data_IF_752699813817
#
_entry.id   IF_752699813817
#
_cell.length_a   1.000
_cell.length_b   1.000
_cell.length_c   1.000
_cell.angle_alpha   90.00
_cell.angle_beta   90.00
_cell.angle_gamma   90.00
#
_symmetry.space_group_name_H-M   'P 1'
#
loop_
_entity.id
_entity.type
_entity.pdbx_description
1 polymer ?
#
# COMPACT_ATOMS: atom_id res chain seq x y z
N UNK A 1 -13.75 1.96 16.66
CA UNK A 1 -13.85 0.31 16.30
C UNK A 1 -12.30 0.17 16.11
N UNK A 2 -12.08 -1.11 16.76
CA UNK A 2 -10.89 -1.86 16.72
C UNK A 2 -10.46 -2.77 15.61
N UNK A 3 -10.04 -2.94 14.75
CA UNK A 3 -9.76 -4.14 13.13
C UNK A 3 -7.97 -3.87 13.64
N UNK A 4 -7.87 -5.18 12.82
CA UNK A 4 -6.88 -6.07 13.20
C UNK A 4 -5.86 -6.59 12.07
N UNK A 5 -5.06 -7.78 11.86
CA UNK A 5 -4.85 -8.24 10.77
C UNK A 5 -5.33 -9.28 10.13
N UNK A 6 -6.47 -10.34 11.22
CA UNK A 6 -7.08 -11.06 10.98
C UNK A 6 -8.76 -10.42 10.56
N UNK A 7 -8.65 -9.13 10.96
CA UNK A 7 -10.29 -8.82 11.12
C UNK A 7 -9.83 -7.16 10.05
N UNK A 8 -9.52 -7.10 9.13
CA UNK A 8 -9.28 -5.63 8.44
C UNK A 8 -10.48 -5.03 8.42
N UNK A 9 -10.62 -3.58 8.88
CA UNK A 9 -12.00 -3.23 8.00
C UNK A 9 -11.78 -2.82 6.98
N UNK A 10 -12.96 -3.35 6.39
CA UNK A 10 -12.98 -2.69 4.97
C UNK A 10 -14.43 -1.87 4.94
N UNK A 11 -13.87 -0.86 3.98
CA UNK A 11 -15.41 0.48 3.97
C UNK A 11 -15.93 0.16 2.68
N UNK A 12 -16.67 -0.28 2.37
CA UNK A 12 -17.22 -0.72 0.68
C UNK A 12 -18.69 0.24 0.59
N UNK A 13 -19.00 0.67 -0.89
CA UNK A 13 -19.92 1.31 -1.03
C UNK A 13 -20.28 1.19 -2.55
N UNK A 14 -21.00 1.67 -2.94
CA UNK A 14 -21.62 1.32 -4.67
C UNK A 14 -20.43 1.26 -5.72
N UNK A 15 -18.99 2.44 -5.66
CA UNK A 15 -18.52 2.84 -6.70
C UNK A 15 -17.15 2.06 -6.18
N UNK A 16 -16.44 2.31 -4.86
CA UNK A 16 -15.41 1.84 -3.77
C UNK A 16 -15.23 0.95 -3.24
N UNK A 17 -14.05 0.61 -2.88
CA UNK A 17 -13.87 -0.22 -1.25
C UNK A 17 -12.92 0.55 -0.70
N UNK A 18 -12.32 0.30 0.39
CA UNK A 18 -11.17 0.84 1.13
C UNK A 18 -10.77 -0.24 1.94
N UNK A 19 -9.63 -0.54 2.37
CA UNK A 19 -9.12 -1.44 3.31
C UNK A 19 -8.20 -0.86 3.91
N UNK A 20 -8.63 -0.92 5.40
CA UNK A 20 -7.59 -0.66 6.53
C UNK A 20 -6.62 -1.19 6.74
N UNK A 21 -5.34 -1.06 6.24
CA UNK A 21 -4.36 -2.50 6.73
C UNK A 21 -3.73 -1.97 8.14
N UNK A 22 -4.26 -2.94 9.27
CA UNK A 22 -3.04 -2.87 10.65
C UNK A 22 -2.60 -4.28 10.60
N UNK A 23 -1.08 -4.31 11.11
CA UNK A 23 -0.62 -5.02 11.87
C UNK A 23 0.12 -5.09 12.67
N UNK A 24 0.49 -6.18 13.79
CA UNK A 24 0.93 -5.98 14.90
C UNK A 24 2.06 -5.27 15.21
N UNK A 25 2.93 -5.28 14.24
CA UNK A 25 4.38 -5.13 14.05
C UNK A 25 4.50 -4.12 12.76
N UNK A 26 3.45 -2.99 12.92
CA UNK A 26 3.52 -1.69 11.86
C UNK A 26 4.95 -1.25 11.04
N UNK A 27 5.30 -1.34 10.37
CA UNK A 27 6.94 -0.33 10.07
C UNK A 27 6.97 0.86 10.19
N UNK A 28 6.54 1.90 10.60
CA UNK A 28 6.20 3.01 11.35
C UNK A 28 5.97 3.20 13.35
N UNK A 29 4.71 2.44 13.25
CA UNK A 29 4.23 2.91 15.04
C UNK A 29 3.42 1.34 15.10
N UNK A 30 3.29 1.29 16.19
CA UNK A 30 2.22 -0.26 16.75
C UNK A 30 1.03 -0.08 16.34
N UNK A 31 0.47 1.02 16.05
CA UNK A 31 -0.96 1.23 15.59
C UNK A 31 -0.95 1.79 14.04
N UNK A 32 0.15 2.16 13.63
CA UNK A 32 0.24 2.56 12.21
C UNK A 32 -0.91 1.80 11.29
N UNK A 33 -1.06 2.45 9.99
CA UNK A 33 -2.02 1.37 8.95
C UNK A 33 -2.07 2.50 7.80
N UNK A 34 -2.13 1.54 6.79
CA UNK A 34 -2.05 2.17 5.24
C UNK A 34 -3.45 1.78 5.00
N UNK A 35 -4.19 2.65 4.06
CA UNK A 35 -5.32 2.35 3.39
C UNK A 35 -5.00 1.84 2.38
N UNK A 36 -5.31 1.16 1.62
CA UNK A 36 -5.74 1.08 0.12
C UNK A 36 -6.93 0.83 -0.49
N UNK A 37 -7.33 1.68 -1.66
CA UNK A 37 -8.68 2.38 -2.42
C UNK A 37 -8.57 1.53 -3.71
N UNK A 38 -9.72 0.97 -4.25
CA UNK A 38 -9.96 0.46 -5.21
C UNK A 38 -11.42 0.63 -5.63
N UNK A 39 -11.36 0.53 -7.32
CA UNK A 39 -13.22 0.71 -7.58
C UNK A 39 -13.71 -0.84 -6.77
N UNK A 40 -14.73 -0.56 -6.16
CA UNK A 40 -15.88 -1.75 -6.28
C UNK A 40 -15.73 -3.38 -6.59
N UNK A 41 -15.49 -3.63 -8.16
CA UNK A 41 -15.21 -4.64 -8.59
C UNK A 41 -13.63 -4.37 -9.43
N UNK A 42 -12.91 -4.19 -9.28
CA UNK A 42 -11.76 -3.95 -9.73
C UNK A 42 -11.45 -5.43 -10.27
N UNK A 43 -10.78 -4.75 -12.06
CA UNK A 43 -10.10 -5.90 -12.69
C UNK A 43 -8.65 -5.38 -12.61
N UNK A 44 -8.22 -6.22 -13.53
CA UNK A 44 -6.59 -6.54 -13.80
C UNK A 44 -5.77 -4.78 -13.89
N UNK A 45 -6.95 -4.50 -14.81
CA UNK A 45 -6.55 -2.67 -15.19
C UNK A 45 -6.94 -1.56 -14.37
N UNK A 46 -7.99 -2.10 -13.23
CA UNK A 46 -8.43 -1.13 -12.58
C UNK A 46 -7.65 0.03 -11.42
N UNK A 47 -7.45 1.64 -11.52
CA UNK A 47 -6.78 1.65 -10.08
C UNK A 47 -6.61 2.00 -9.17
N UNK A 48 -5.25 1.61 -8.32
CA UNK A 48 -5.01 1.27 -6.99
C UNK A 48 -4.82 2.48 -6.43
N UNK A 49 -5.40 3.09 -5.17
CA UNK A 49 -3.93 3.92 -4.38
C UNK A 49 -3.75 3.15 -3.14
N UNK A 50 -2.93 4.07 -2.70
CA UNK A 50 -2.25 3.27 -1.57
C UNK A 50 -2.17 4.47 -1.09
N UNK A 51 -2.92 4.99 0.48
CA UNK A 51 -2.54 5.88 1.90
C UNK A 51 -1.46 5.16 2.86
N UNK A 52 -0.32 5.84 2.43
CA UNK A 52 0.86 4.70 3.35
C UNK A 52 1.34 5.33 4.34
N UNK A 53 0.74 6.87 4.84
CA UNK A 53 1.01 7.73 6.45
C UNK A 53 2.37 7.73 6.20
N UNK A 54 2.88 7.50 6.76
CA UNK A 54 4.46 7.74 7.54
C UNK A 54 5.76 6.80 6.91
N UNK A 55 5.55 6.20 6.33
CA UNK A 55 7.01 4.55 5.97
C UNK A 55 7.35 5.29 4.84
N UNK A 56 6.83 6.19 4.23
CA UNK A 56 7.29 6.44 2.86
C UNK A 56 7.61 8.52 2.52
N UNK A 57 8.60 9.41 2.93
CA UNK A 57 8.68 10.88 2.48
C UNK A 57 8.71 10.70 1.09
N UNK A 58 7.65 10.79 0.10
CA UNK A 58 8.04 10.70 -1.18
C UNK A 58 8.27 11.81 -1.71
N UNK A 59 9.31 12.06 -2.77
CA UNK A 59 9.82 13.02 -3.24
C UNK A 59 10.71 13.99 -2.41
N UNK A 60 11.09 13.59 -1.84
CA UNK A 60 12.86 13.71 -0.64
C UNK A 60 13.65 12.63 -1.68
N UNK A 61 15.08 13.26 -1.93
CA UNK A 61 16.17 12.62 -2.09
C UNK A 61 16.51 11.00 -1.58
N UNK A 62 16.55 10.44 -2.19
CA UNK A 62 16.55 8.85 -2.01
C UNK A 62 17.97 8.86 -0.69
N UNK A 63 19.18 9.99 -0.46
CA UNK A 63 20.02 9.90 -0.26
C UNK A 63 19.70 10.44 1.57
N UNK A 64 18.87 11.34 1.71
CA UNK A 64 17.92 11.58 2.95
C UNK A 64 16.88 11.05 3.37
N UNK A 65 16.37 10.43 2.88
CA UNK A 65 15.39 9.27 2.87
C UNK A 65 15.79 8.26 3.27
N UNK A 66 14.68 7.58 4.73
CA UNK A 66 15.07 6.75 5.43
C UNK A 66 14.80 5.30 4.20
N UNK A 67 15.75 4.65 3.87
CA UNK A 67 16.05 3.56 3.48
C UNK A 67 14.93 2.34 4.39
N UNK A 68 15.55 2.00 5.38
CA UNK A 68 15.42 1.12 6.07
C UNK A 68 14.05 0.86 6.05
N UNK A 69 13.46 1.81 6.41
CA UNK A 69 11.91 1.94 7.05
C UNK A 69 11.16 1.50 5.58
N UNK A 70 11.47 2.79 4.55
CA UNK A 70 10.85 2.23 2.88
C UNK A 70 10.68 0.91 2.43
N UNK A 71 11.71 -0.19 2.78
CA UNK A 71 11.79 -1.29 2.10
C UNK A 71 11.55 -2.51 3.28
N UNK A 72 11.11 -1.90 4.77
CA UNK A 72 10.36 -2.58 5.46
C UNK A 72 8.73 -2.14 5.15
N UNK A 73 8.29 -1.23 4.35
CA UNK A 73 7.00 -1.21 4.15
C UNK A 73 6.78 -2.07 2.36
N UNK A 74 7.66 -1.90 1.89
CA UNK A 74 7.89 -2.76 0.45
C UNK A 74 7.98 -3.90 0.95
N UNK A 75 8.29 -4.76 1.79
CA UNK A 75 8.48 -5.73 2.61
C UNK A 75 6.57 -6.15 3.01
N UNK A 76 6.29 -5.52 3.47
CA UNK A 76 4.73 -5.68 3.74
C UNK A 76 3.96 -5.88 2.79
N UNK A 77 4.06 -4.85 1.98
CA UNK A 77 2.96 -4.42 0.53
C UNK A 77 3.20 -5.67 -0.64
N UNK A 78 4.44 -6.06 -0.28
CA UNK A 78 4.20 -7.86 -1.03
C UNK A 78 3.58 -8.71 -0.48
N UNK A 79 3.66 -8.73 0.44
CA UNK A 79 3.43 -10.17 1.38
C UNK A 79 1.69 -9.94 1.24
N UNK A 80 0.97 -8.60 0.98
CA UNK A 80 -0.40 -7.98 0.44
C UNK A 80 -0.06 -8.23 -0.39
N UNK A 81 0.37 -8.00 -1.80
CA UNK A 81 -0.25 -8.36 -3.07
C UNK A 81 -0.55 -7.17 -3.64
N UNK A 82 0.20 -5.78 -3.12
CA UNK A 82 -0.08 -4.56 -3.33
C UNK A 82 0.07 -4.49 -5.31
N UNK A 83 -0.71 -3.91 -5.82
CA UNK A 83 -0.39 -3.67 -7.83
C UNK A 83 1.02 -2.61 -7.55
N UNK A 84 2.10 -2.92 -8.40
CA UNK A 84 2.92 -2.58 -9.08
C UNK A 84 2.78 -1.11 -9.57
N UNK A 85 1.67 -0.84 -9.75
CA UNK A 85 1.06 0.63 -10.39
C UNK A 85 0.50 1.57 -9.40
N UNK A 86 0.10 0.82 -8.24
CA UNK A 86 -0.48 1.49 -7.54
C UNK A 86 -0.07 3.52 -7.03
N UNK A 87 -0.53 4.24 -7.18
CA UNK A 87 -0.53 5.17 -6.82
C UNK A 87 -0.51 5.95 -5.35
N UNK A 88 0.50 6.27 -4.82
CA UNK A 88 0.58 6.40 -3.67
C UNK A 88 0.36 7.62 -3.07
N UNK A 89 -0.52 7.69 -2.04
CA UNK A 89 -0.98 9.22 -1.97
C UNK A 89 0.03 9.26 0.61
N UNK A 90 1.47 9.77 -0.32
CA UNK A 90 1.86 10.07 1.61
C UNK A 90 1.48 10.97 2.29
N UNK A 91 1.33 10.87 4.09
CA UNK A 91 1.26 12.05 4.79
C UNK A 91 2.06 13.02 4.23
N UNK A 92 3.58 12.75 4.24
CA UNK A 92 4.69 13.72 3.96
C UNK A 92 5.37 13.50 2.46
N UNK A 93 5.10 14.63 1.94
CA UNK A 93 5.85 14.60 0.24
C UNK A 93 5.01 15.09 -0.60
N UNK A 94 4.80 13.96 -1.33
CA UNK A 94 4.14 14.10 -3.27
C UNK A 94 3.68 12.97 -3.45
N UNK A 95 1.97 12.97 -4.19
CA UNK A 95 1.11 11.70 -4.68
C UNK A 95 2.30 11.24 -6.15
N UNK A 96 2.78 9.73 -5.73
CA UNK A 96 3.82 9.26 -6.40
C UNK A 96 3.50 7.75 -7.01
N UNK A 97 3.73 7.11 -8.19
CA UNK A 97 3.70 6.04 -8.49
C UNK A 97 4.54 5.28 -7.60
N UNK A 98 4.14 3.85 -6.52
CA UNK A 98 5.32 3.05 -6.28
C UNK A 98 6.27 2.46 -7.02
N UNK A 99 6.38 2.41 -8.28
CA UNK A 99 6.98 2.27 -9.03
C UNK A 99 8.60 3.15 -9.26
N UNK A 100 8.46 4.63 -8.36
CA UNK A 100 9.45 5.22 -8.35
C UNK A 100 10.20 4.91 -6.28
N UNK A 101 9.41 4.48 -5.63
CA UNK A 101 10.26 3.73 -4.41
C UNK A 101 10.80 2.58 -4.35
N UNK A 102 10.00 1.35 -5.63
CA UNK A 102 10.66 0.27 -6.22
C UNK A 102 12.10 0.65 -7.10
N UNK A 103 12.27 1.81 -7.44
CA UNK A 103 13.34 2.25 -8.31
C UNK A 103 14.67 2.70 -7.63
N UNK A 104 13.79 3.39 -6.54
CA UNK A 104 15.09 4.32 -5.63
C UNK A 104 15.84 3.05 -4.85
N UNK A 105 15.00 1.90 -4.10
CA UNK A 105 15.51 1.25 -3.14
C UNK A 105 15.85 -0.16 -3.75
N UNK A 106 16.03 -0.22 -5.57
CA UNK A 106 16.39 -1.36 -6.35
C UNK A 106 15.39 -2.68 -5.56
N UNK A 107 14.07 -2.61 -5.02
CA UNK A 107 13.78 -3.80 -4.55
C UNK A 107 13.24 -4.36 -5.78
N UNK A 108 12.91 -6.05 -5.58
CA UNK A 108 12.63 -7.03 -6.68
C UNK A 108 11.12 -6.82 -6.12
N UNK A 109 10.46 -6.11 -6.69
CA UNK A 109 8.82 -6.36 -6.37
C UNK A 109 8.54 -7.12 -7.81
N UNK A 110 7.86 -7.82 -7.47
CA UNK A 110 6.75 -8.64 -8.54
C UNK A 110 5.81 -7.56 -9.70
N UNK A 111 5.74 -7.93 -10.73
CA UNK A 111 4.64 -7.29 -11.55
C UNK A 111 3.23 -7.59 -11.20
N UNK A 112 2.93 -7.47 -9.92
CA UNK A 112 1.17 -7.53 -9.40
C UNK A 112 0.42 -6.49 -10.42
N UNK A 113 -0.88 -6.86 -10.31
CA UNK A 113 -1.66 -6.22 -11.21
C UNK A 113 -2.85 -6.37 -9.88
N UNK A 114 -4.06 -5.43 -10.08
CA UNK A 114 -5.18 -5.46 -8.50
C UNK A 114 -5.60 -6.55 -8.45
N UNK A 115 -5.65 -7.69 -9.36
CA UNK A 115 -6.01 -9.02 -8.88
C UNK A 115 -5.52 -9.90 -7.94
N UNK A 116 -4.00 -9.67 -7.89
CA UNK A 116 -3.31 -10.13 -6.62
C UNK A 116 -3.57 -9.92 -5.17
N UNK A 117 -4.47 -8.31 -4.90
CA UNK A 117 -4.43 -7.44 -3.76
C UNK A 117 -5.04 -8.83 -2.85
N UNK A 118 -4.47 -9.19 -1.32
CA UNK A 118 -4.72 -9.45 -0.55
C UNK A 118 -4.65 -11.41 -1.07
N UNK A 119 -3.73 -11.94 -1.83
CA UNK A 119 -3.11 -13.24 -2.29
C UNK A 119 -4.63 -13.16 -3.60
N UNK A 120 -5.25 -12.68 -3.87
CA UNK A 120 -6.54 -13.01 -5.05
C UNK A 120 -7.31 -13.15 -3.73
N UNK A 121 -7.85 -12.52 -2.95
CA UNK A 121 -9.22 -11.95 -1.81
C UNK A 121 -10.20 -12.10 -3.46
N UNK A 122 -11.54 -12.37 -3.20
CA UNK A 122 -12.95 -11.90 -3.89
C UNK A 122 -12.82 -10.62 -3.67
N UNK A 123 -12.76 -9.80 -4.63
CA UNK A 123 -12.73 -7.89 -4.29
C UNK A 123 -14.28 -7.78 -5.20
N UNK A 124 -14.87 -8.69 -6.19
CA UNK A 124 -16.29 -8.72 -6.19
C UNK A 124 -16.70 -9.85 -5.21
#
# INVERSE_FOLDING_TARGET
MRYSQTHPYVHRDSKIQAWFNWEQQGVHASDWTYVTITERCPTANSTMVAFEADAWEAGLDAEISNQGLMRQWLNQILGDGLSRDTIVFPAHGKVTPLSELINITAFPYPDFDVTHWKQGAALC
#
